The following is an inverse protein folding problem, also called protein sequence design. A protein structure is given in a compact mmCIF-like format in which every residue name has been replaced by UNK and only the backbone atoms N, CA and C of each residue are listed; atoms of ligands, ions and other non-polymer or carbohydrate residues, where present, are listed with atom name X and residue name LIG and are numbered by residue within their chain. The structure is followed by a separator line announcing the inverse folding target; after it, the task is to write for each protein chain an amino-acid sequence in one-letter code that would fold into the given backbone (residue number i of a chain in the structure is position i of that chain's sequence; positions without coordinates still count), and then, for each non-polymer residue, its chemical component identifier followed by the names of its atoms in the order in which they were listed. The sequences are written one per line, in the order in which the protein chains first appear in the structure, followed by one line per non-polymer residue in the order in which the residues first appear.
data_IF_167779367246
#
_entry.id   IF_167779367246
#
_cell.length_a   1.000
_cell.length_b   1.000
_cell.length_c   1.000
_cell.angle_alpha   90.00
_cell.angle_beta   90.00
_cell.angle_gamma   90.00
#
_symmetry.space_group_name_H-M   'P 1'
#
loop_
_entity.id
_entity.type
_entity.pdbx_description
1 polymer ?
#
# COMPACT_ATOMS: atom_id res chain seq x y z
N UNK A 1 37.70 80.98 48.53
CA UNK A 1 39.14 81.34 47.50
C UNK A 1 38.82 79.95 46.83
N UNK A 2 39.10 80.59 45.38
CA UNK A 2 39.97 79.67 44.39
C UNK A 2 38.99 78.31 43.79
N UNK A 3 38.37 78.57 42.62
CA UNK A 3 39.01 79.03 41.14
C UNK A 3 38.60 78.15 40.08
N UNK A 4 37.72 78.09 39.24
CA UNK A 4 38.15 77.17 37.83
C UNK A 4 38.25 76.22 37.33
N UNK A 5 37.65 75.08 36.66
CA UNK A 5 38.02 75.05 34.88
C UNK A 5 36.73 73.81 34.51
N UNK A 6 35.88 74.54 33.63
CA UNK A 6 35.51 74.55 32.53
C UNK A 6 35.69 72.71 31.62
N UNK A 7 34.45 72.32 31.63
CA UNK A 7 34.49 72.28 30.34
C UNK A 7 35.09 70.86 29.72
N UNK A 8 33.95 70.18 29.23
CA UNK A 8 33.99 69.48 27.73
C UNK A 8 32.92 68.36 28.12
N UNK A 9 31.89 68.55 27.17
CA UNK A 9 30.80 67.22 27.24
C UNK A 9 31.40 66.24 25.37
N UNK A 10 31.33 64.83 25.74
CA UNK A 10 31.45 63.89 25.01
C UNK A 10 30.59 63.15 25.17
N UNK A 11 29.66 63.10 24.06
CA UNK A 11 28.43 62.41 23.98
C UNK A 11 29.22 60.88 22.86
N UNK A 12 29.04 59.87 24.16
CA UNK A 12 29.33 58.47 23.44
C UNK A 12 28.44 57.23 22.99
N UNK A 13 28.06 57.09 22.01
CA UNK A 13 27.03 56.67 21.24
C UNK A 13 26.38 55.08 21.63
N UNK A 14 25.33 55.07 21.95
CA UNK A 14 24.60 53.38 22.59
C UNK A 14 25.10 52.68 20.92
N UNK A 15 25.53 51.99 20.84
CA UNK A 15 25.55 50.72 19.48
C UNK A 15 25.51 49.22 20.02
N UNK A 16 23.88 49.42 20.29
CA UNK A 16 22.85 48.00 20.10
C UNK A 16 23.46 47.34 19.18
N UNK A 17 23.75 46.24 19.10
CA UNK A 17 24.44 45.12 18.20
C UNK A 17 22.75 44.15 18.31
N UNK A 18 22.02 44.42 17.52
CA UNK A 18 20.81 43.48 17.69
C UNK A 18 21.61 42.43 16.83
N UNK A 19 21.59 41.33 17.43
CA UNK A 19 22.14 39.87 16.75
C UNK A 19 20.52 39.26 16.25
N UNK A 20 20.32 39.74 14.98
CA UNK A 20 19.21 38.69 13.96
C UNK A 20 19.87 37.29 14.46
N UNK A 21 19.18 36.62 15.21
CA UNK A 21 19.74 35.29 14.90
C UNK A 21 18.62 35.08 13.84
N UNK A 22 18.94 34.59 12.63
CA UNK A 22 18.17 33.33 11.91
C UNK A 22 18.10 31.87 12.05
N UNK A 23 16.99 31.91 12.74
CA UNK A 23 16.30 30.87 13.28
C UNK A 23 16.23 30.02 12.28
N UNK A 24 16.72 28.93 11.20
CA UNK A 24 17.11 27.98 10.09
C UNK A 24 16.46 27.20 11.03
N UNK A 25 14.90 27.06 10.58
CA UNK A 25 13.41 26.05 11.13
C UNK A 25 13.66 25.09 10.53
N UNK A 26 15.13 24.18 10.87
CA UNK A 26 15.13 22.77 10.72
C UNK A 26 13.97 21.94 11.20
N UNK A 27 13.52 21.26 9.76
CA UNK A 27 12.13 20.47 9.86
C UNK A 27 12.19 19.73 10.85
N UNK A 28 11.84 19.93 12.56
CA UNK A 28 11.98 18.85 13.01
C UNK A 28 11.14 17.48 11.96
N UNK A 29 11.94 16.13 12.77
CA UNK A 29 11.27 14.76 12.28
C UNK A 29 10.25 14.71 12.72
N UNK A 30 8.82 14.67 12.51
CA UNK A 30 7.60 14.33 12.88
C UNK A 30 7.88 12.87 13.26
N UNK A 31 7.29 12.80 14.51
CA UNK A 31 7.19 11.07 14.31
C UNK A 31 6.42 10.85 13.55
N UNK A 32 6.89 9.76 12.59
CA UNK A 32 6.16 9.24 11.79
C UNK A 32 4.82 8.75 12.36
N UNK A 33 3.64 9.27 11.96
CA UNK A 33 2.30 8.71 12.60
C UNK A 33 2.51 6.41 12.60
N UNK A 34 2.92 5.94 13.37
CA UNK A 34 2.96 4.57 13.88
C UNK A 34 1.56 3.87 12.58
N UNK A 35 1.89 3.94 11.52
CA UNK A 35 0.66 3.46 10.69
C UNK A 35 0.02 2.11 11.25
N UNK A 36 -1.08 2.14 11.99
CA UNK A 36 -1.50 1.18 12.81
C UNK A 36 -2.02 0.12 11.40
N UNK A 37 -1.53 -1.19 11.71
CA UNK A 37 -2.27 -1.94 11.48
C UNK A 37 -3.49 -2.53 10.82
N UNK A 38 -3.55 -2.31 9.93
CA UNK A 38 -5.20 -2.18 9.11
C UNK A 38 -5.47 -3.78 7.99
N UNK A 39 -6.41 -4.62 9.39
CA UNK A 39 -6.53 -5.72 8.97
C UNK A 39 -7.89 -5.41 7.62
N UNK A 40 -7.82 -6.49 6.40
CA UNK A 40 -8.96 -6.66 5.75
C UNK A 40 -9.22 -8.02 5.47
N UNK A 41 -11.04 -8.37 5.70
CA UNK A 41 -10.76 -9.40 4.55
C UNK A 41 -11.91 -9.21 3.41
N UNK A 42 -12.07 -9.51 2.33
CA UNK A 42 -12.91 -9.65 1.49
C UNK A 42 -12.91 -11.53 0.84
N UNK A 43 -13.71 -11.60 -0.28
CA UNK A 43 -14.08 -12.65 -0.85
C UNK A 43 -14.54 -12.09 -2.20
N UNK A 44 -13.55 -12.32 -3.22
CA UNK A 44 -14.34 -12.48 -4.69
C UNK A 44 -15.11 -13.54 -4.76
N UNK A 45 -16.39 -13.01 -5.35
CA UNK A 45 -16.76 -14.30 -6.07
C UNK A 45 -16.82 -14.14 -7.55
N UNK A 46 -16.18 -15.50 -8.29
CA UNK A 46 -16.06 -15.03 -9.77
C UNK A 46 -17.46 -15.23 -10.54
N UNK A 47 -17.03 -14.51 -11.20
CA UNK A 47 -18.65 -14.22 -12.35
C UNK A 47 -17.80 -14.53 -14.07
N UNK A 48 -16.66 -14.13 -14.30
CA UNK A 48 -16.33 -14.56 -16.01
C UNK A 48 -14.86 -14.43 -15.50
N UNK A 49 -13.91 -15.59 -16.07
CA UNK A 49 -12.92 -15.89 -16.54
C UNK A 49 -12.73 -16.94 -17.75
N UNK A 50 -11.22 -16.60 -17.82
CA UNK A 50 -10.80 -17.21 -19.65
C UNK A 50 -9.52 -18.19 -19.30
N UNK A 51 -9.94 -19.06 -17.69
CA UNK A 51 -8.82 -19.77 -17.80
C UNK A 51 -8.55 -20.92 -19.23
N UNK A 52 -7.32 -21.10 -19.65
CA UNK A 52 -7.13 -21.96 -20.85
C UNK A 52 -7.63 -23.58 -20.20
N UNK A 53 -8.32 -24.09 -21.17
CA UNK A 53 -8.55 -26.32 -21.02
C UNK A 53 -7.48 -26.50 -21.23
N UNK A 54 -6.13 -26.12 -21.92
CA UNK A 54 -5.37 -26.88 -22.35
C UNK A 54 -3.84 -25.96 -21.32
N UNK A 55 -3.39 -25.82 -20.24
CA UNK A 55 -2.46 -24.46 -20.12
C UNK A 55 -1.56 -25.19 -20.56
N UNK A 56 -0.65 -24.07 -21.35
CA UNK A 56 0.78 -24.08 -21.49
C UNK A 56 1.51 -23.29 -21.02
N UNK A 57 2.95 -23.03 -20.57
CA UNK A 57 4.00 -22.08 -20.04
C UNK A 57 3.41 -20.87 -21.14
N UNK A 58 3.79 -19.71 -20.25
CA UNK A 58 3.21 -18.44 -21.39
C UNK A 58 1.90 -18.11 -21.48
N UNK A 59 0.66 -18.95 -21.41
CA UNK A 59 -0.56 -18.71 -21.44
C UNK A 59 -1.45 -17.47 -20.24
N UNK A 60 -2.27 -16.71 -20.61
CA UNK A 60 -2.52 -15.81 -19.80
C UNK A 60 -3.86 -16.27 -19.47
N UNK A 61 -4.92 -15.93 -18.63
CA UNK A 61 -6.01 -15.75 -18.26
C UNK A 61 -6.37 -14.21 -17.48
N UNK A 62 -7.51 -14.03 -18.01
CA UNK A 62 -8.01 -12.98 -16.73
C UNK A 62 -9.54 -13.41 -15.93
N UNK A 63 -9.81 -13.19 -14.57
CA UNK A 63 -11.05 -13.48 -13.94
C UNK A 63 -11.06 -11.88 -13.29
N UNK A 64 -13.04 -11.87 -13.60
CA UNK A 64 -13.36 -11.02 -13.25
C UNK A 64 -14.55 -11.35 -11.94
N UNK A 65 -14.74 -10.79 -10.82
CA UNK A 65 -14.65 -10.60 -9.19
C UNK A 65 -16.14 -10.20 -8.75
N UNK A 66 -17.34 -10.46 -8.20
CA UNK A 66 -17.33 -9.30 -7.30
C UNK A 66 -17.23 -9.20 -5.82
N UNK A 67 -17.08 -8.31 -5.09
CA UNK A 67 -16.08 -8.41 -3.99
C UNK A 67 -17.43 -8.37 -2.74
N UNK A 68 -17.32 -9.00 -1.57
CA UNK A 68 -17.96 -9.42 -0.61
C UNK A 68 -17.30 -9.02 0.70
N UNK A 69 -17.46 -8.33 1.65
CA UNK A 69 -17.32 -7.99 3.06
C UNK A 69 -16.93 -9.60 3.81
N UNK A 70 -16.82 -8.94 5.12
CA UNK A 70 -16.22 -10.31 5.69
C UNK A 70 -18.19 -10.82 6.19
N UNK A 71 -19.22 -10.28 5.96
CA UNK A 71 -20.63 -10.65 6.21
C UNK A 71 -21.37 -10.87 5.14
N UNK A 72 -21.06 -11.16 3.76
CA UNK A 72 -21.24 -10.92 2.37
C UNK A 72 -22.22 -9.76 2.22
N UNK A 73 -21.53 -9.05 2.24
CA UNK A 73 -22.54 -7.38 2.14
C UNK A 73 -21.20 -6.78 0.48
N UNK A 74 -22.28 -6.49 -0.24
CA UNK A 74 -21.13 -5.86 -1.24
C UNK A 74 -20.16 -5.02 -0.94
N UNK A 75 -18.82 -5.35 -1.71
CA UNK A 75 -17.67 -4.53 -0.76
C UNK A 75 -16.82 -4.22 -2.13
N UNK A 76 -17.57 -3.82 -3.51
CA UNK A 76 -17.13 -3.84 -4.53
C UNK A 76 -16.67 -4.97 -5.90
N UNK A 77 -15.79 -4.37 -6.29
CA UNK A 77 -15.55 -5.47 -7.32
C UNK A 77 -13.63 -5.64 -7.95
N UNK A 78 -13.65 -6.87 -8.41
CA UNK A 78 -11.80 -6.88 -8.81
C UNK A 78 -11.41 -8.00 -9.97
N UNK A 79 -10.62 -7.75 -10.36
CA UNK A 79 -10.27 -8.49 -11.40
C UNK A 79 -8.64 -9.09 -11.18
N UNK A 80 -8.16 -10.17 -11.79
CA UNK A 80 -7.27 -10.45 -11.45
C UNK A 80 -6.79 -11.21 -13.19
N UNK A 81 -5.28 -11.01 -13.89
CA UNK A 81 -4.83 -11.74 -14.65
C UNK A 81 -3.08 -12.44 -14.17
N UNK A 82 -3.51 -13.70 -14.69
CA UNK A 82 -2.52 -14.56 -14.42
C UNK A 82 -1.80 -15.21 -15.43
N UNK A 83 -0.41 -15.36 -15.35
CA UNK A 83 0.70 -15.85 -16.58
C UNK A 83 0.89 -17.52 -15.88
N UNK A 84 0.29 -18.92 -16.65
CA UNK A 84 1.56 -19.97 -16.31
C UNK A 84 3.04 -19.56 -16.49
N UNK A 85 3.50 -19.80 -15.43
CA UNK A 85 5.05 -19.52 -15.26
C UNK A 85 5.80 -20.99 -15.20
N UNK A 86 4.86 -22.25 -14.72
CA UNK A 86 5.59 -23.56 -15.03
C UNK A 86 4.09 -24.50 -14.85
N UNK A 87 4.76 -25.57 -16.01
CA UNK A 87 3.60 -26.36 -16.21
C UNK A 87 3.98 -27.54 -15.59
N UNK A 88 3.25 -28.60 -15.36
CA UNK A 88 3.81 -30.17 -14.62
C UNK A 88 2.35 -30.92 -14.69
N UNK A 89 2.32 -32.19 -14.77
CA UNK A 89 1.34 -32.70 -14.81
C UNK A 89 0.12 -32.57 -13.53
N UNK A 90 0.65 -32.34 -12.26
CA UNK A 90 -0.38 -32.25 -11.30
C UNK A 90 -0.72 -30.45 -11.58
N UNK A 91 -0.52 -30.03 -12.38
CA UNK A 91 -1.29 -28.44 -12.39
C UNK A 91 0.12 -27.73 -13.26
N UNK A 92 -0.46 -26.07 -12.55
CA UNK A 92 0.37 -24.81 -12.77
C UNK A 92 1.08 -24.30 -11.60
N UNK A 93 2.12 -23.36 -11.71
CA UNK A 93 2.65 -22.32 -11.13
C UNK A 93 2.39 -20.83 -12.13
N UNK A 94 1.51 -20.05 -11.18
CA UNK A 94 0.88 -18.83 -11.86
C UNK A 94 1.78 -17.82 -11.34
N UNK A 95 2.11 -16.69 -11.93
CA UNK A 95 2.07 -14.95 -11.45
C UNK A 95 0.97 -14.41 -12.16
N UNK A 96 0.42 -13.76 -10.87
CA UNK A 96 -0.57 -13.16 -11.06
C UNK A 96 -0.40 -11.62 -10.40
N UNK A 97 -1.70 -10.59 -11.11
CA UNK A 97 -1.30 -9.53 -10.81
C UNK A 97 -3.09 -9.57 -10.34
N UNK A 98 -3.52 -8.75 -9.42
CA UNK A 98 -4.91 -8.63 -8.63
C UNK A 98 -5.22 -7.05 -8.45
N UNK A 99 -6.15 -6.80 -9.01
CA UNK A 99 -7.10 -5.40 -8.90
C UNK A 99 -8.01 -5.30 -7.73
N UNK A 100 -8.01 -5.02 -6.72
CA UNK A 100 -9.44 -4.98 -6.16
C UNK A 100 -9.91 -3.65 -5.33
N UNK A 101 -11.16 -3.37 -6.06
CA UNK A 101 -11.75 -1.93 -6.11
C UNK A 101 -12.87 -2.24 -5.02
N UNK A 102 -12.52 -1.59 -3.91
CA UNK A 102 -13.86 -1.69 -2.76
C UNK A 102 -14.21 -0.51 -2.61
N UNK A 103 -15.24 0.09 -1.82
CA UNK A 103 -16.05 1.37 -1.38
C UNK A 103 -14.94 2.55 -1.59
N UNK A 104 -14.25 2.15 -0.73
CA UNK A 104 -13.38 3.18 0.03
C UNK A 104 -11.76 3.75 -0.97
N UNK A 105 -11.73 2.99 -2.17
CA UNK A 105 -10.76 2.67 -3.06
C UNK A 105 -9.74 1.36 -3.71
N UNK A 106 -8.98 1.28 -4.37
CA UNK A 106 -8.06 0.57 -4.89
C UNK A 106 -7.14 -0.44 -4.05
N UNK A 107 -6.76 -1.60 -4.05
CA UNK A 107 -5.97 -2.98 -4.07
C UNK A 107 -5.28 -2.87 -4.90
N UNK A 108 -4.05 -2.65 -5.35
CA UNK A 108 -2.93 -3.56 -6.06
C UNK A 108 -2.50 -4.69 -5.74
N UNK A 109 -2.49 -5.79 -5.82
CA UNK A 109 -1.89 -7.06 -5.48
C UNK A 109 -0.54 -8.10 -6.39
N UNK A 110 0.10 -8.31 -5.89
CA UNK A 110 0.96 -9.72 -7.17
C UNK A 110 1.47 -10.50 -6.12
N UNK A 111 1.27 -11.99 -6.97
CA UNK A 111 1.39 -13.44 -5.95
C UNK A 111 1.75 -14.47 -7.13
N UNK A 112 2.80 -15.03 -6.77
CA UNK A 112 3.34 -16.33 -7.10
C UNK A 112 2.45 -17.56 -6.69
N UNK A 113 1.22 -18.38 -7.57
CA UNK A 113 0.48 -19.04 -6.84
C UNK A 113 0.93 -20.51 -7.02
N UNK A 114 1.13 -21.22 -6.34
CA UNK A 114 1.30 -23.11 -6.70
C UNK A 114 0.04 -23.66 -6.68
N UNK A 115 -0.77 -23.80 -7.92
CA UNK A 115 -1.73 -24.70 -8.05
C UNK A 115 -1.85 -26.05 -8.22
N UNK A 116 -0.96 -26.55 -7.87
CA UNK A 116 -0.56 -28.19 -8.07
C UNK A 116 -1.85 -28.92 -7.16
N UNK A 117 -2.22 -30.09 -7.37
CA UNK A 117 -2.93 -31.30 -7.04
C UNK A 117 -4.47 -30.75 -6.83
N UNK A 118 -5.24 -31.25 -5.64
CA UNK A 118 -6.81 -30.98 -5.56
C UNK A 118 -6.63 -29.30 -4.42
N UNK A 119 -7.55 -28.46 -5.18
CA UNK A 119 -7.64 -27.22 -4.36
C UNK A 119 -8.37 -27.67 -2.81
N UNK A 120 -8.38 -26.74 -1.79
CA UNK A 120 -8.31 -24.98 -2.15
C UNK A 120 -6.45 -24.75 -2.05
N UNK A 121 -6.47 -23.83 -2.75
CA UNK A 121 -5.12 -23.54 -3.46
C UNK A 121 -4.60 -22.36 -2.35
N UNK A 122 -3.43 -22.02 -1.60
CA UNK A 122 -2.95 -20.95 -0.67
C UNK A 122 -1.62 -20.26 -1.55
N UNK A 123 -2.09 -18.87 -1.54
CA UNK A 123 -0.43 -18.13 -1.87
C UNK A 123 -0.55 -16.79 -1.30
N UNK A 124 0.64 -16.37 -0.91
CA UNK A 124 1.12 -14.96 -0.39
C UNK A 124 0.85 -13.85 -1.72
N UNK A 125 0.00 -12.53 -1.49
CA UNK A 125 0.49 -11.26 -2.06
C UNK A 125 1.35 -9.93 -1.72
N UNK A 126 1.86 -9.52 -2.03
CA UNK A 126 2.68 -8.27 -1.73
C UNK A 126 1.55 -7.31 -2.15
N UNK A 127 0.92 -6.36 -1.19
CA UNK A 127 0.06 -5.58 -1.98
C UNK A 127 1.37 -4.44 -2.36
N UNK A 128 1.05 -3.97 -3.69
CA UNK A 128 1.86 -3.07 -4.25
C UNK A 128 1.43 -1.65 -4.78
N UNK A 129 0.43 -1.27 -4.30
CA UNK A 129 -0.43 -0.05 -3.94
C UNK A 129 -1.23 0.22 -4.02
N UNK A 130 -1.76 1.13 -3.58
CA UNK A 130 -3.38 1.60 -4.05
C UNK A 130 -3.49 2.91 -3.75
N UNK A 131 -5.54 3.23 -4.14
CA UNK A 131 -5.89 4.61 -4.12
C UNK A 131 -6.64 4.59 -3.19
N UNK A 132 -7.50 6.27 -2.72
CA UNK A 132 -8.05 6.46 -1.98
C UNK A 132 -8.01 6.20 -0.42
N UNK A 133 -8.60 6.06 0.27
CA UNK A 133 -8.51 5.13 1.65
C UNK A 133 -7.14 4.27 1.77
N UNK A 134 -6.66 3.97 0.69
CA UNK A 134 -5.37 2.71 0.21
C UNK A 134 -4.44 3.32 0.04
N UNK A 135 -4.32 4.57 -0.61
CA UNK A 135 -3.17 5.57 -0.89
C UNK A 135 -2.35 5.47 0.21
N UNK A 136 -0.87 4.43 -0.64
CA UNK A 136 0.69 4.59 -0.35
C UNK A 136 0.65 2.99 0.46
N UNK A 137 -0.61 2.59 0.50
CA UNK A 137 -0.92 1.07 1.46
C UNK A 137 -0.03 0.12 0.68
N UNK A 138 1.31 -0.95 1.53
CA UNK A 138 2.34 -1.51 1.30
C UNK A 138 1.82 -2.63 2.32
N UNK A 139 2.52 -3.61 2.58
CA UNK A 139 1.53 -4.88 3.37
C UNK A 139 1.81 -6.23 2.24
N UNK A 140 1.30 -7.49 2.96
CA UNK A 140 0.83 -8.78 2.69
C UNK A 140 -0.52 -9.22 2.45
N UNK A 141 -0.92 -9.97 1.68
CA UNK A 141 -2.39 -10.64 1.60
C UNK A 141 -1.94 -12.05 1.55
N UNK A 142 -2.41 -12.71 2.44
CA UNK A 142 -3.08 -14.72 2.32
C UNK A 142 -4.13 -14.65 1.32
N UNK A 143 -4.08 -15.47 0.07
CA UNK A 143 -5.00 -15.67 -0.36
C UNK A 143 -5.63 -17.48 0.13
N UNK A 144 -7.14 -17.57 -0.43
CA UNK A 144 -7.33 -19.03 -0.74
C UNK A 144 -8.17 -18.89 -2.01
N UNK A 145 -7.52 -20.02 -2.60
CA UNK A 145 -8.31 -20.08 -4.21
C UNK A 145 -8.84 -21.33 -4.21
N UNK A 146 -10.37 -20.97 -4.73
CA UNK A 146 -11.35 -22.08 -4.54
C UNK A 146 -11.88 -21.56 -6.33
N UNK A 147 -12.21 -22.83 -6.96
CA UNK A 147 -13.10 -22.86 -8.35
C UNK A 147 -13.83 -21.73 -8.48
N UNK A 148 -14.47 -21.04 -7.57
CA UNK A 148 -15.67 -19.68 -7.78
C UNK A 148 -15.35 -18.43 -6.94
N UNK A 149 -13.95 -18.98 -6.13
CA UNK A 149 -13.78 -17.89 -4.87
C UNK A 149 -12.40 -17.86 -4.56
N UNK A 150 -12.10 -16.57 -4.20
CA UNK A 150 -11.22 -16.40 -3.72
C UNK A 150 -11.12 -15.65 -2.54
N UNK A 151 -11.18 -15.76 -1.64
CA UNK A 151 -10.53 -15.27 -0.37
C UNK A 151 -9.24 -14.76 0.04
N UNK A 152 -9.60 -13.11 0.75
CA UNK A 152 -8.18 -12.43 0.88
C UNK A 152 -8.12 -12.03 2.07
N UNK A 153 -7.09 -12.23 2.41
CA UNK A 153 -6.77 -11.62 4.38
C UNK A 153 -5.82 -10.50 3.94
N UNK A 154 -5.62 -9.33 4.35
CA UNK A 154 -5.16 -8.56 3.97
C UNK A 154 -4.68 -7.49 5.01
N UNK A 155 -3.66 -7.66 5.32
CA UNK A 155 -2.42 -6.92 6.04
C UNK A 155 -1.54 -5.83 5.97
N UNK A 156 -2.50 -4.70 5.73
CA UNK A 156 -1.80 -3.43 5.74
C UNK A 156 -0.71 -2.79 6.60
N UNK A 157 0.63 -2.13 6.33
CA UNK A 157 1.42 -1.40 6.69
C UNK A 157 1.67 0.10 6.37
#
# INVERSE_FOLDING_TARGET
MRLMRRQAAAVAAVAAVAATAVAVALPSPQPAAAAGEKALAWTAVHRTGSPPEHPKEGDTWSVYADLQGPSGEPAGDGSAVCTVVLLRYEGVVAQCRYVLRGNDGTLVLESMENRFGRGPHRADAAVVGGTGAYAGAKGEVRLTIENRRTLYRVQLR
#
